data_IF_759358309849
#
_entry.id   IF_759358309849
#
_cell.length_a   1.000
_cell.length_b   1.000
_cell.length_c   1.000
_cell.angle_alpha   90.00
_cell.angle_beta   90.00
_cell.angle_gamma   90.00
#
_symmetry.space_group_name_H-M   'P 1'
#
loop_
_entity.id
_entity.type
_entity.pdbx_description
1 polymer ?
#
# COMPACT_ATOMS: atom_id res chain seq x y z
N UNK A 1 19.90 20.58 30.88
CA UNK A 1 20.42 19.65 30.00
C UNK A 1 19.69 19.72 28.69
N UNK A 2 19.90 20.21 27.62
CA UNK A 2 19.50 20.65 26.30
C UNK A 2 18.56 19.37 25.89
N UNK A 3 17.44 19.01 25.60
CA UNK A 3 16.51 18.33 24.95
C UNK A 3 16.90 17.93 23.37
N UNK A 4 17.60 16.56 23.26
CA UNK A 4 17.43 16.05 22.00
C UNK A 4 16.76 15.73 21.21
N UNK A 5 16.77 16.92 19.99
CA UNK A 5 15.44 16.75 18.89
C UNK A 5 16.21 15.80 18.10
N UNK A 6 15.39 14.93 18.06
CA UNK A 6 15.41 14.26 16.80
C UNK A 6 15.23 14.38 15.76
N UNK A 7 16.71 14.40 14.81
CA UNK A 7 16.57 14.71 13.20
C UNK A 7 15.77 14.01 12.52
N UNK A 8 14.69 13.40 12.39
CA UNK A 8 14.04 12.99 11.55
C UNK A 8 13.07 13.44 10.89
N UNK A 9 12.96 14.79 10.93
CA UNK A 9 11.76 15.79 10.48
C UNK A 9 13.12 16.78 9.22
N UNK A 10 13.13 16.32 7.62
CA UNK A 10 14.22 17.25 6.84
C UNK A 10 15.25 16.54 6.75
N UNK A 11 15.45 15.19 6.27
CA UNK A 11 16.48 15.22 4.99
C UNK A 11 15.31 14.83 4.12
N UNK A 12 15.87 15.12 2.82
CA UNK A 12 15.66 15.59 1.42
C UNK A 12 14.99 14.12 1.07
N UNK A 13 14.22 14.52 0.02
CA UNK A 13 13.80 13.44 -0.99
C UNK A 13 15.17 12.99 -2.09
N UNK A 14 16.33 12.82 -1.45
CA UNK A 14 17.35 11.93 -2.29
C UNK A 14 17.24 10.45 -2.84
N UNK A 15 16.37 10.79 -4.11
CA UNK A 15 16.48 9.57 -4.38
C UNK A 15 17.75 8.36 -4.61
N UNK A 16 18.49 7.81 -3.71
CA UNK A 16 19.93 7.24 -3.94
C UNK A 16 19.08 5.67 -3.79
N UNK A 17 18.46 5.04 -4.53
CA UNK A 17 17.82 3.76 -4.78
C UNK A 17 17.59 3.50 -6.31
N UNK A 18 17.82 2.08 -6.63
CA UNK A 18 17.30 1.63 -7.71
C UNK A 18 15.93 0.96 -7.56
N UNK A 19 15.78 1.52 -6.34
CA UNK A 19 14.31 1.11 -6.41
C UNK A 19 13.36 2.01 -5.36
N UNK A 20 12.42 1.95 -5.65
CA UNK A 20 11.09 2.95 -4.77
C UNK A 20 10.99 2.39 -3.15
N UNK A 21 11.26 3.32 -2.57
CA UNK A 21 10.94 2.94 -1.21
C UNK A 21 10.81 4.19 -0.21
N UNK A 22 9.74 4.15 -0.23
CA UNK A 22 9.06 6.00 1.19
C UNK A 22 8.35 5.66 1.81
N UNK A 23 8.35 6.44 2.81
CA UNK A 23 7.31 6.69 4.04
C UNK A 23 6.47 7.19 3.74
N UNK A 24 5.23 6.50 4.37
CA UNK A 24 3.74 7.31 3.92
C UNK A 24 2.91 7.38 5.54
N UNK A 25 2.41 8.80 5.67
CA UNK A 25 1.27 7.68 6.58
C UNK A 25 -0.42 7.54 6.35
N UNK A 26 -0.88 6.24 6.84
CA UNK A 26 -1.82 5.52 6.31
C UNK A 26 -3.03 6.15 6.67
N UNK A 27 -4.29 6.21 5.81
CA UNK A 27 -5.53 6.64 6.69
C UNK A 27 -6.58 5.75 5.77
N UNK A 28 -7.54 5.12 6.64
CA UNK A 28 -9.17 4.71 6.05
C UNK A 28 -9.28 4.83 4.98
N UNK A 29 -9.29 4.41 3.67
CA UNK A 29 -10.27 4.50 2.42
C UNK A 29 -11.67 5.49 2.46
N UNK A 30 -12.08 5.16 3.42
CA UNK A 30 -13.51 6.56 4.33
C UNK A 30 -13.23 7.83 3.87
N UNK A 31 -12.01 7.98 4.27
CA UNK A 31 -11.70 9.51 3.58
C UNK A 31 -12.02 10.13 2.44
N UNK A 32 -12.12 9.10 1.56
CA UNK A 32 -11.98 9.55 -0.18
C UNK A 32 -13.30 9.48 -1.02
N UNK A 33 -14.39 8.90 0.05
CA UNK A 33 -15.74 8.50 -0.49
C UNK A 33 -15.11 7.48 -1.79
N UNK A 34 -14.47 6.67 -1.40
CA UNK A 34 -14.39 5.46 -2.53
C UNK A 34 -14.94 4.17 -1.95
N UNK A 35 -15.96 3.57 -1.89
CA UNK A 35 -16.20 2.54 -1.21
C UNK A 35 -15.52 0.98 -1.88
N UNK A 36 -15.37 1.22 -3.57
CA UNK A 36 -14.78 0.21 -3.97
C UNK A 36 -13.59 -0.47 -3.92
N UNK A 37 -13.04 0.88 -3.06
CA UNK A 37 -11.61 0.49 -2.21
C UNK A 37 -11.04 -0.36 -1.23
N UNK A 38 -12.91 -0.54 -0.23
CA UNK A 38 -12.69 -1.63 0.68
C UNK A 38 -12.71 -2.89 0.21
N UNK A 39 -13.24 -3.36 -1.36
CA UNK A 39 -13.31 -4.49 -1.12
C UNK A 39 -12.51 -5.33 -1.89
N UNK A 40 -11.28 -4.29 -2.14
CA UNK A 40 -9.66 -4.61 -2.95
C UNK A 40 -8.42 -5.12 -2.27
N UNK A 41 -7.32 -5.50 -2.74
CA UNK A 41 -5.99 -5.20 -2.43
C UNK A 41 -5.13 -3.98 -2.36
N UNK A 42 -5.69 -2.94 -2.92
CA UNK A 42 -5.39 -2.02 -3.75
C UNK A 42 -5.45 -0.56 -2.85
N UNK A 43 -4.61 0.06 -3.14
CA UNK A 43 -4.41 1.53 -2.02
C UNK A 43 -4.18 2.53 -3.32
N UNK A 44 -4.52 3.96 -2.54
CA UNK A 44 -4.40 5.25 -3.36
C UNK A 44 -2.94 5.93 -2.73
N UNK A 45 -2.73 6.17 -3.98
CA UNK A 45 -0.91 6.97 -3.69
C UNK A 45 -1.21 8.47 -3.77
N UNK A 46 0.02 9.04 -3.99
CA UNK A 46 0.24 10.57 -4.36
C UNK A 46 0.71 10.82 -5.42
N UNK A 47 0.76 11.43 -6.33
CA UNK A 47 0.77 11.93 -7.74
C UNK A 47 2.27 11.94 -7.57
N UNK A 48 3.49 11.68 -6.69
CA UNK A 48 4.72 11.92 -6.78
C UNK A 48 5.56 10.90 -6.64
N UNK A 49 4.88 9.36 -6.41
CA UNK A 49 4.83 8.33 -6.11
C UNK A 49 5.19 8.07 -7.79
N UNK A 50 4.09 8.03 -8.57
CA UNK A 50 3.67 7.80 -10.14
C UNK A 50 4.99 8.69 -10.62
N UNK A 51 5.68 9.33 -10.37
CA UNK A 51 7.15 10.35 -10.94
C UNK A 51 7.84 9.43 -10.51
N UNK A 52 8.06 9.10 -9.53
CA UNK A 52 9.09 8.06 -9.48
C UNK A 52 9.00 6.94 -9.59
N UNK A 53 8.23 6.41 -9.72
CA UNK A 53 8.41 4.90 -10.57
C UNK A 53 8.45 4.80 -11.61
N UNK A 54 7.94 6.11 -12.93
CA UNK A 54 8.00 6.60 -13.91
C UNK A 54 9.67 6.88 -14.12
N UNK A 55 10.15 7.41 -13.29
CA UNK A 55 11.86 7.54 -13.36
C UNK A 55 12.39 5.96 -13.49
N UNK A 56 11.84 5.35 -12.66
CA UNK A 56 12.51 4.08 -12.32
C UNK A 56 12.04 2.76 -12.85
N UNK A 57 11.81 3.25 -14.79
CA UNK A 57 10.86 2.28 -15.49
C UNK A 57 10.36 1.39 -14.83
N UNK A 58 9.15 1.84 -13.79
CA UNK A 58 8.56 0.43 -13.36
C UNK A 58 7.22 0.11 -14.03
N UNK A 59 7.22 -0.94 -14.85
CA UNK A 59 6.08 -0.85 -15.44
C UNK A 59 4.67 -1.59 -14.48
N UNK A 60 3.41 -1.65 -15.39
CA UNK A 60 2.37 -2.39 -15.05
C UNK A 60 2.82 -3.98 -14.99
N UNK A 61 2.03 -4.54 -13.62
CA UNK A 61 1.54 -3.95 -12.67
C UNK A 61 2.43 -3.62 -11.59
N UNK A 62 2.00 -2.47 -10.95
CA UNK A 62 2.96 -2.15 -10.22
C UNK A 62 2.12 -2.71 -8.64
N UNK A 63 3.14 -3.34 -8.16
CA UNK A 63 2.55 -4.00 -6.86
C UNK A 63 4.26 -3.54 -5.31
N UNK A 64 3.49 -3.49 -4.13
CA UNK A 64 4.00 -2.97 -3.18
C UNK A 64 4.32 -3.86 -1.82
N UNK A 65 5.11 -4.19 -1.14
CA UNK A 65 4.91 -4.33 0.23
C UNK A 65 5.07 -3.19 1.02
N UNK A 66 3.87 -3.57 1.91
CA UNK A 66 3.86 -2.68 3.28
C UNK A 66 4.48 -3.34 4.38
N UNK A 67 4.81 -2.46 5.25
CA UNK A 67 5.39 -2.84 6.31
C UNK A 67 5.58 -1.98 7.41
N UNK A 68 4.48 -2.52 8.38
CA UNK A 68 4.79 -1.55 9.73
C UNK A 68 5.49 -2.64 10.27
N UNK A 69 6.82 -1.50 10.94
CA UNK A 69 7.91 -2.42 12.12
C UNK A 69 7.37 -2.05 13.26
N UNK A 70 6.57 -0.89 13.88
CA UNK A 70 6.45 -1.32 14.94
C UNK A 70 5.32 -2.42 15.55
N UNK A 71 5.12 -3.06 14.32
CA UNK A 71 4.09 -4.57 14.75
C UNK A 71 4.66 -5.72 14.38
N UNK A 72 6.20 -5.06 13.53
CA UNK A 72 6.58 -6.31 12.79
C UNK A 72 5.38 -7.18 12.00
N UNK A 73 4.48 -6.68 11.16
CA UNK A 73 3.32 -7.10 10.56
C UNK A 73 4.16 -6.00 8.78
N UNK A 74 4.09 -7.46 7.46
CA UNK A 74 4.31 -6.97 6.63
C UNK A 74 2.21 -7.08 5.55
N UNK A 75 2.46 -6.59 4.85
CA UNK A 75 1.33 -6.84 3.81
C UNK A 75 2.08 -6.70 2.40
N UNK A 76 0.94 -7.25 1.10
CA UNK A 76 1.70 -6.82 0.06
C UNK A 76 0.23 -5.82 -0.90
N UNK A 77 0.36 -5.20 -1.52
CA UNK A 77 -0.67 -4.33 -2.21
C UNK A 77 -0.29 -3.89 -3.46
N UNK A 78 -1.57 -3.54 -4.59
CA UNK A 78 -1.61 -2.68 -5.66
C UNK A 78 -1.63 -1.97 -5.38
N UNK A 79 -1.64 -0.39 -6.49
CA UNK A 79 -2.24 0.51 -6.59
C UNK A 79 -3.49 0.84 -7.20
N UNK A 80 -4.54 1.61 -6.95
CA UNK A 80 -5.71 1.78 -7.71
C UNK A 80 -5.61 3.25 -8.66
N UNK A 81 -5.53 4.08 -7.73
CA UNK A 81 -5.39 5.28 -8.45
C UNK A 81 -4.18 6.77 -7.87
N UNK A 82 -3.25 7.49 -8.61
CA UNK A 82 -2.68 8.10 -7.72
C UNK A 82 -3.32 10.04 -6.83
N UNK A 83 -3.94 9.65 -6.27
CA UNK A 83 -4.80 11.01 -6.14
C UNK A 83 -4.91 11.92 -4.47
N UNK A 84 -3.57 10.65 -3.78
CA UNK A 84 -3.54 11.03 -2.17
C UNK A 84 -2.91 12.33 -2.07
N UNK A 85 -3.40 13.03 -1.13
CA UNK A 85 -2.00 14.44 -0.81
C UNK A 85 -0.83 13.66 -0.27
N UNK A 86 -0.16 14.43 -0.53
CA UNK A 86 1.35 14.08 -0.77
C UNK A 86 2.05 14.06 0.66
N UNK A 87 2.49 12.83 0.93
CA UNK A 87 2.60 12.34 1.75
C UNK A 87 1.82 11.57 2.87
N UNK A 88 1.01 10.92 2.15
CA UNK A 88 -0.18 10.52 2.45
C UNK A 88 -0.91 9.08 1.61
N UNK A 89 -0.92 8.06 2.24
CA UNK A 89 -1.95 7.00 1.60
C UNK A 89 -2.86 6.65 1.81
N UNK A 90 -3.88 6.10 1.29
CA UNK A 90 -5.14 6.04 1.78
C UNK A 90 -5.31 3.94 1.16
N UNK A 91 -6.15 3.44 2.28
CA UNK A 91 -6.36 1.67 1.99
C UNK A 91 -7.22 1.62 3.08
N UNK A 92 -7.71 0.35 2.29
CA UNK A 92 -8.64 -0.39 2.98
C UNK A 92 -8.95 -0.37 4.19
N UNK A 93 -9.99 -0.34 5.16
CA UNK A 93 -9.91 -0.77 6.41
C UNK A 93 -9.34 -2.17 7.24
N UNK A 94 -9.93 -2.90 6.33
CA UNK A 94 -9.56 -4.61 6.91
C UNK A 94 -7.93 -4.94 6.62
N UNK A 95 -7.47 -3.64 5.76
CA UNK A 95 -5.55 -3.86 5.46
C UNK A 95 -5.25 -3.66 6.72
N UNK A 96 -5.52 -2.53 7.24
CA UNK A 96 -4.76 -1.37 8.40
C UNK A 96 -5.28 -2.15 9.36
N UNK A 97 -6.58 -2.72 9.73
CA UNK A 97 -6.63 -3.96 11.12
C UNK A 97 -5.50 -4.80 10.66
N UNK A 98 -5.65 -5.63 9.77
CA UNK A 98 -4.50 -6.64 9.70
C UNK A 98 -3.05 -6.08 10.11
N UNK A 99 -2.47 -5.06 9.04
CA UNK A 99 -1.30 -4.27 9.79
C UNK A 99 -1.21 -3.85 10.96
N UNK A 100 -2.50 -3.66 11.73
CA UNK A 100 -2.04 -2.72 13.15
C UNK A 100 -2.11 -1.35 13.23
N UNK A 101 -2.81 -1.14 12.36
CA UNK A 101 -2.42 0.61 12.17
C UNK A 101 -3.54 1.08 12.78
N UNK A 102 -3.61 2.19 12.85
CA UNK A 102 -4.15 3.17 13.12
C UNK A 102 -4.20 4.98 12.20
N UNK A 103 -5.04 5.35 12.05
CA UNK A 103 -5.32 6.73 11.23
C UNK A 103 -4.11 7.14 11.45
N UNK A 104 -3.19 7.98 10.66
CA UNK A 104 -2.14 8.67 10.29
C UNK A 104 -0.97 8.01 11.20
N UNK A 105 -0.70 6.98 11.12
CA UNK A 105 0.05 5.67 11.72
C UNK A 105 1.13 5.78 10.36
N UNK A 106 2.73 5.37 10.68
CA UNK A 106 3.39 5.28 9.84
C UNK A 106 3.44 3.78 8.90
N UNK A 107 3.92 3.90 7.85
CA UNK A 107 3.86 2.68 6.46
C UNK A 107 4.67 2.86 5.88
N UNK A 108 5.83 1.70 5.86
CA UNK A 108 6.98 1.91 4.60
C UNK A 108 6.01 1.40 3.41
N UNK A 109 6.29 1.66 2.68
CA UNK A 109 5.84 1.65 1.26
C UNK A 109 7.33 1.34 0.21
N UNK A 110 7.58 -0.55 -0.49
CA UNK A 110 8.19 -0.65 -1.19
C UNK A 110 8.02 -1.23 -2.60
N UNK A 111 8.41 -1.10 -3.78
CA UNK A 111 7.83 -1.64 -4.52
C UNK A 111 8.41 -2.89 -4.74
N UNK A 112 8.03 -4.15 -5.21
CA UNK A 112 8.43 -5.19 -5.48
C UNK A 112 8.20 -5.66 -7.13
N UNK A 113 8.81 -6.31 -7.29
CA UNK A 113 9.22 -6.45 -8.72
C UNK A 113 8.67 -8.34 -8.51
N UNK A 114 7.21 -8.81 -8.85
CA UNK A 114 7.01 -10.24 -8.28
C UNK A 114 7.71 -10.51 -9.96
N UNK A 115 8.39 -11.47 -9.62
CA UNK A 115 9.07 -12.50 -11.27
C UNK A 115 7.70 -12.28 -11.57
N UNK A 116 7.30 -12.81 -13.27
CA UNK A 116 5.80 -12.88 -13.61
C UNK A 116 5.90 -14.97 -13.12
N UNK A 117 4.97 -14.83 -11.92
CA UNK A 117 4.76 -16.06 -12.01
C UNK A 117 4.23 -17.19 -12.76
N UNK A 118 4.82 -18.26 -12.78
CA UNK A 118 4.25 -19.35 -13.66
C UNK A 118 2.72 -19.94 -12.99
N UNK A 119 2.81 -19.91 -11.61
CA UNK A 119 2.08 -20.49 -10.88
C UNK A 119 1.27 -19.41 -9.65
N UNK A 120 0.05 -19.56 -9.31
CA UNK A 120 -0.04 -18.77 -8.50
C UNK A 120 -1.38 -19.73 -7.02
N UNK A 121 -0.45 -20.11 -5.61
CA UNK A 121 -0.58 -21.04 -5.06
C UNK A 121 -1.99 -20.08 -4.27
N UNK A 122 -3.37 -19.96 -4.80
CA UNK A 122 -4.18 -19.62 -3.94
C UNK A 122 -4.41 -20.72 -3.05
N UNK A 123 -4.14 -19.95 -0.75
CA UNK A 123 -5.00 -20.89 -0.26
C UNK A 123 -5.88 -20.17 0.41
N UNK A 124 -7.10 -20.63 0.17
CA UNK A 124 -8.20 -20.05 0.55
C UNK A 124 -8.30 -20.04 2.26
N UNK A 125 -8.52 -19.33 2.85
CA UNK A 125 -8.48 -19.31 4.54
C UNK A 125 -9.83 -19.52 4.98
N UNK A 126 -11.11 -19.70 4.56
CA UNK A 126 -12.42 -20.06 5.23
C UNK A 126 -13.04 -20.41 4.13
N UNK A 127 -13.83 -21.35 4.65
CA UNK A 127 -15.44 -21.74 4.00
C UNK A 127 -16.17 -21.10 3.66
N UNK A 128 -16.43 -19.60 3.74
CA UNK A 128 -16.87 -18.91 3.27
C UNK A 128 -17.42 -18.41 1.58
N UNK A 129 -16.83 -19.42 1.17
CA UNK A 129 -17.05 -19.19 -0.66
C UNK A 129 -17.55 -19.75 -1.31
N UNK A 130 -19.07 -20.27 -0.56
CA UNK A 130 -19.96 -20.82 -1.11
C UNK A 130 -21.22 -20.09 -1.57
N UNK A 131 -21.11 -19.34 -1.16
CA UNK A 131 -22.96 -18.25 -1.56
C UNK A 131 -22.88 -17.22 -2.92
N UNK A 132 -21.70 -17.38 -3.40
CA UNK A 132 -21.75 -16.90 -5.59
C UNK A 132 -22.40 -17.55 -5.91
N UNK A 133 -23.66 -17.33 -5.78
CA UNK A 133 -25.23 -17.75 -6.89
C UNK A 133 -24.46 -17.52 -8.42
N UNK A 134 -24.25 -18.57 -8.51
CA UNK A 134 -23.90 -19.11 -10.17
C UNK A 134 -25.08 -18.19 -11.13
N UNK A 135 -24.68 -17.07 -11.85
CA UNK A 135 -24.97 -16.29 -12.39
C UNK A 135 -24.82 -17.31 -13.97
N UNK A 136 -25.27 -18.64 -13.80
CA UNK A 136 -25.17 -19.39 -15.29
C UNK A 136 -26.67 -18.81 -16.36
N UNK A 137 -26.44 -18.00 -17.63
CA UNK A 137 -27.14 -17.92 -18.32
C UNK A 137 -28.74 -17.46 -18.32
N UNK A 138 -28.90 -16.41 -18.71
CA UNK A 138 -30.01 -15.88 -19.51
C UNK A 138 -29.36 -14.97 -20.22
#
# INVERSE_FOLDING_TARGET
GPLRVDPLFFDGYGYHGTSFEQIYRCYPASFIEKPQIESGDKIIMPPSALDRLASLHIDYPMLFELRNDAAERVSHCGVLEFIAEEGMIYMPYWMMENMLLQEGDIVKVKNVTLPKGTYVKLQPHTKDFLDISNPKAM
#
